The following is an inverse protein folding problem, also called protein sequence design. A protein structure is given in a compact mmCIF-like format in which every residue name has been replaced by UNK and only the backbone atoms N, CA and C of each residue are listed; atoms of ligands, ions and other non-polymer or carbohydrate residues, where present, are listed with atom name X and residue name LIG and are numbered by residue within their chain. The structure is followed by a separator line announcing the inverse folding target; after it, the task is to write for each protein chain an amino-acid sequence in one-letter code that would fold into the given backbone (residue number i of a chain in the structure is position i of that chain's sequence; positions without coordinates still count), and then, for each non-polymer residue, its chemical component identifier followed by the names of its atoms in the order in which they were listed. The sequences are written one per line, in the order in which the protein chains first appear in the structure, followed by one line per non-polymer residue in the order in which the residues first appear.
data_IF_763876919284
#
_entry.id   IF_763876919284
#
_cell.length_a   1.000
_cell.length_b   1.000
_cell.length_c   1.000
_cell.angle_alpha   90.00
_cell.angle_beta   90.00
_cell.angle_gamma   90.00
#
_symmetry.space_group_name_H-M   'P 1'
#
loop_
_entity.id
_entity.type
_entity.pdbx_description
1 polymer ?
#
# COMPACT_ATOMS: atom_id res chain seq x y z
N UNK A 1 -6.20 36.39 7.29
CA UNK A 1 -5.77 35.17 6.93
C UNK A 1 -6.80 34.14 6.42
N UNK A 2 -6.13 34.21 4.94
CA UNK A 2 -7.22 33.50 4.08
C UNK A 2 -7.16 31.92 4.27
N UNK A 3 -7.99 31.06 4.95
CA UNK A 3 -8.27 29.68 5.45
C UNK A 3 -8.16 29.02 3.77
N UNK A 4 -7.14 28.30 2.97
CA UNK A 4 -6.25 27.71 1.96
C UNK A 4 -7.32 26.55 2.58
N UNK A 5 -8.23 26.21 1.46
CA UNK A 5 -9.28 25.37 1.48
C UNK A 5 -8.55 23.96 1.07
N UNK A 6 -8.95 23.00 2.34
CA UNK A 6 -8.44 22.09 1.99
C UNK A 6 -8.91 20.94 0.99
N UNK A 7 -9.53 21.70 -0.16
CA UNK A 7 -9.90 21.42 -1.32
C UNK A 7 -8.35 21.50 -2.42
N UNK A 8 -7.99 22.65 -2.58
CA UNK A 8 -6.69 23.19 -2.86
C UNK A 8 -5.10 21.56 -2.84
N UNK A 9 -5.14 21.21 -1.75
CA UNK A 9 -4.36 20.28 -1.40
C UNK A 9 -4.77 19.01 -2.37
N UNK A 10 -6.24 18.74 -2.35
CA UNK A 10 -6.53 16.93 -3.07
C UNK A 10 -6.34 17.68 -4.71
N UNK A 11 -6.41 19.18 -5.24
CA UNK A 11 -6.02 19.59 -6.53
C UNK A 11 -4.44 19.24 -7.11
N UNK A 12 -3.84 19.48 -5.60
CA UNK A 12 -2.16 19.22 -6.15
C UNK A 12 -1.56 18.06 -6.21
N UNK A 13 -2.39 17.07 -5.34
CA UNK A 13 -1.99 15.55 -5.72
C UNK A 13 -2.01 14.89 -7.11
N UNK A 14 -3.61 15.46 -7.53
CA UNK A 14 -3.77 15.47 -8.91
C UNK A 14 -3.36 15.72 -10.50
N UNK A 15 -2.37 16.71 -9.91
CA UNK A 15 -1.61 17.57 -11.04
C UNK A 15 -0.33 17.01 -10.87
N UNK A 16 0.61 16.17 -9.61
CA UNK A 16 1.64 15.29 -9.93
C UNK A 16 1.51 13.75 -10.81
N UNK A 17 0.19 13.52 -11.09
CA UNK A 17 -0.37 12.04 -11.12
C UNK A 17 -0.93 11.98 -12.80
N UNK A 18 -0.88 13.58 -13.31
CA UNK A 18 -1.43 13.76 -14.82
C UNK A 18 -0.28 13.85 -15.43
N UNK A 19 1.08 13.23 -15.55
CA UNK A 19 1.91 12.84 -16.65
C UNK A 19 2.16 11.78 -17.10
N UNK A 20 1.97 10.76 -16.69
CA UNK A 20 2.04 9.17 -16.87
C UNK A 20 0.53 8.39 -16.86
N UNK A 21 -0.50 8.83 -17.62
CA UNK A 21 -1.59 7.97 -18.21
C UNK A 21 -0.83 6.77 -18.68
N UNK A 22 0.08 5.89 -18.33
CA UNK A 22 -0.42 4.91 -18.35
C UNK A 22 -1.58 4.09 -18.31
N UNK A 23 -2.66 3.56 -19.30
CA UNK A 23 -3.86 3.94 -19.41
C UNK A 23 -4.28 2.87 -18.02
N UNK A 24 -5.02 3.28 -16.78
CA UNK A 24 -5.26 2.65 -15.84
C UNK A 24 -6.16 1.44 -16.48
N UNK A 25 -5.73 0.11 -15.80
CA UNK A 25 -6.18 -0.83 -16.76
C UNK A 25 -7.58 -0.85 -16.45
N UNK A 26 -8.33 -0.33 -18.27
CA UNK A 26 -9.98 -0.66 -17.87
C UNK A 26 -10.79 -2.15 -17.80
N UNK A 27 -9.76 -2.86 -17.37
CA UNK A 27 -10.88 -3.80 -16.67
C UNK A 27 -10.12 -4.14 -15.31
N UNK A 28 -11.83 -4.06 -14.65
CA UNK A 28 -11.85 -5.08 -12.92
C UNK A 28 -10.55 -6.22 -13.19
N UNK A 29 -9.28 -5.52 -12.61
CA UNK A 29 -8.90 -6.52 -12.04
C UNK A 29 -9.48 -8.04 -11.72
N UNK A 30 -9.16 -8.89 -12.34
CA UNK A 30 -9.69 -9.78 -11.63
C UNK A 30 -9.24 -10.61 -10.55
N UNK A 31 -10.07 -10.70 -9.60
CA UNK A 31 -9.90 -10.48 -8.16
C UNK A 31 -10.56 -12.74 -7.76
N UNK A 32 -9.63 -13.49 -7.11
CA UNK A 32 -9.54 -14.22 -6.57
C UNK A 32 -9.08 -14.30 -5.28
N UNK A 33 -9.78 -14.80 -4.15
CA UNK A 33 -10.08 -14.96 -3.33
C UNK A 33 -8.82 -15.75 -2.48
N UNK A 34 -7.57 -15.87 -2.35
CA UNK A 34 -6.31 -16.46 -1.85
C UNK A 34 -6.67 -17.49 -0.34
N UNK A 35 -6.39 -18.61 -1.25
CA UNK A 35 -6.44 -19.94 -0.53
C UNK A 35 -5.50 -19.59 1.21
N UNK A 36 -5.18 -18.70 1.89
CA UNK A 36 -4.07 -18.28 2.53
C UNK A 36 -3.49 -19.62 3.44
N UNK A 37 -4.37 -20.82 3.66
CA UNK A 37 -3.57 -22.26 4.22
C UNK A 37 -2.42 -22.61 3.25
N UNK A 38 -2.92 -22.55 2.20
CA UNK A 38 -1.98 -22.99 1.23
C UNK A 38 -0.82 -22.12 0.95
N UNK A 39 -0.78 -20.87 0.62
CA UNK A 39 -0.43 -19.46 0.32
C UNK A 39 1.11 -19.90 1.45
N UNK A 40 0.38 -19.57 3.09
CA UNK A 40 1.33 -19.88 3.79
C UNK A 40 2.20 -21.37 3.53
N UNK A 41 1.96 -22.59 3.23
CA UNK A 41 2.25 -23.70 3.19
C UNK A 41 3.28 -23.64 2.07
N UNK A 42 3.40 -22.54 1.17
CA UNK A 42 3.99 -22.92 -0.34
C UNK A 42 5.06 -21.67 -0.07
N UNK A 43 4.92 -19.99 1.07
CA UNK A 43 6.16 -19.23 1.28
C UNK A 43 6.98 -19.91 2.27
N UNK A 44 6.47 -20.20 3.18
CA UNK A 44 7.32 -21.00 4.21
C UNK A 44 8.18 -22.60 3.65
N UNK A 45 7.82 -22.79 2.29
CA UNK A 45 8.78 -24.15 2.25
C UNK A 45 9.63 -24.02 0.86
N UNK A 46 10.94 -24.10 1.42
CA UNK A 46 12.07 -24.00 0.60
C UNK A 46 11.88 -24.48 -0.89
N UNK A 47 11.26 -25.81 -0.70
CA UNK A 47 11.25 -25.93 -1.98
C UNK A 47 9.94 -25.55 -3.27
N UNK A 48 9.30 -24.83 -2.30
CA UNK A 48 8.24 -24.39 -3.44
C UNK A 48 8.76 -22.95 -4.04
N UNK A 49 7.83 -22.81 -5.49
CA UNK A 49 8.46 -21.77 -6.50
C UNK A 49 7.99 -20.46 -5.91
N UNK A 50 7.19 -20.42 -4.65
CA UNK A 50 6.96 -19.01 -3.79
C UNK A 50 7.77 -19.00 -2.38
N UNK A 51 8.56 -19.66 -2.54
CA UNK A 51 9.32 -19.92 -1.47
C UNK A 51 9.43 -18.19 -1.07
N UNK A 52 9.51 -17.65 0.22
CA UNK A 52 9.61 -15.49 0.51
C UNK A 52 10.96 -15.72 0.49
N UNK A 53 11.90 -16.41 1.01
CA UNK A 53 13.17 -15.34 0.74
C UNK A 53 13.57 -14.98 -0.84
N UNK A 54 13.26 -16.20 -1.85
CA UNK A 54 13.30 -16.25 -2.90
C UNK A 54 12.51 -15.39 -3.56
N UNK A 55 11.67 -15.17 -3.77
CA UNK A 55 10.61 -14.38 -3.34
C UNK A 55 11.34 -12.84 -3.23
N UNK A 56 11.47 -12.35 -2.42
CA UNK A 56 11.97 -11.17 -1.64
C UNK A 56 13.27 -10.86 -2.52
N UNK A 57 14.22 -11.90 -2.51
CA UNK A 57 15.51 -11.62 -3.23
C UNK A 57 14.96 -11.29 -4.99
N UNK A 58 14.30 -11.55 -5.84
CA UNK A 58 13.51 -11.30 -7.04
C UNK A 58 13.22 -9.88 -6.58
N UNK A 59 11.88 -9.69 -5.85
CA UNK A 59 11.26 -7.80 -5.77
C UNK A 59 12.49 -7.10 -5.22
N UNK A 60 13.93 -7.33 -4.24
CA UNK A 60 15.14 -6.57 -4.22
C UNK A 60 16.24 -6.12 -5.79
N UNK A 61 15.80 -7.89 -6.70
CA UNK A 61 16.64 -7.09 -7.86
C UNK A 61 15.65 -6.60 -8.95
N UNK A 62 14.53 -6.40 -8.62
CA UNK A 62 13.30 -5.65 -9.21
C UNK A 62 13.22 -6.24 -10.76
N UNK A 63 13.07 -8.43 -10.39
CA UNK A 63 13.02 -8.70 -11.26
C UNK A 63 11.79 -8.66 -12.23
N UNK A 64 11.56 -8.36 -13.55
CA UNK A 64 10.41 -7.97 -14.25
C UNK A 64 9.05 -8.71 -14.90
N UNK A 65 10.15 -9.85 -14.18
CA UNK A 65 9.46 -10.91 -15.05
C UNK A 65 8.74 -11.53 -13.66
N UNK A 66 7.90 -11.05 -12.86
CA UNK A 66 7.51 -11.42 -11.33
C UNK A 66 5.96 -11.35 -11.91
N UNK A 67 5.34 -12.16 -11.79
CA UNK A 67 3.45 -11.95 -12.01
C UNK A 67 3.16 -11.25 -10.65
N UNK A 68 1.54 -11.45 -11.38
CA UNK A 68 0.46 -11.14 -10.18
C UNK A 68 0.70 -12.37 -9.18
N UNK A 69 0.93 -13.74 -9.28
CA UNK A 69 1.04 -14.74 -8.39
C UNK A 69 2.40 -14.73 -7.26
N UNK A 70 3.47 -14.46 -8.21
CA UNK A 70 4.80 -13.96 -7.49
C UNK A 70 4.62 -12.79 -6.30
N UNK A 71 3.67 -11.53 -7.04
CA UNK A 71 3.24 -10.74 -6.15
C UNK A 71 2.55 -10.85 -4.68
N UNK A 72 1.37 -11.43 -5.21
CA UNK A 72 0.58 -12.14 -4.07
C UNK A 72 1.58 -12.69 -2.88
N UNK A 73 1.84 -14.03 -3.40
CA UNK A 73 2.84 -14.66 -2.80
C UNK A 73 3.76 -13.67 -1.74
N UNK A 74 4.43 -12.63 -1.86
CA UNK A 74 5.22 -11.99 -1.61
C UNK A 74 4.80 -11.01 -0.73
N UNK A 75 3.53 -10.46 -1.34
CA UNK A 75 2.66 -9.15 -0.31
C UNK A 75 2.11 -10.14 1.07
N UNK A 76 1.46 -11.07 1.03
CA UNK A 76 0.90 -11.65 1.43
C UNK A 76 1.83 -12.82 2.53
N UNK A 77 2.68 -13.45 1.90
CA UNK A 77 3.79 -14.43 2.68
C UNK A 77 4.62 -13.33 3.40
N UNK A 78 4.38 -12.08 3.16
CA UNK A 78 5.12 -11.43 4.53
C UNK A 78 4.58 -11.64 6.21
N UNK A 79 3.41 -11.51 5.95
CA UNK A 79 2.80 -11.74 7.31
C UNK A 79 3.28 -13.36 7.96
N UNK A 80 3.86 -14.15 7.19
CA UNK A 80 4.01 -15.54 7.83
C UNK A 80 5.75 -15.59 7.96
N UNK A 81 6.37 -14.58 7.70
CA UNK A 81 7.97 -14.43 8.29
C UNK A 81 8.09 -14.03 9.90
N UNK A 82 8.99 -14.63 10.34
CA UNK A 82 9.43 -14.49 11.43
C UNK A 82 9.55 -13.12 12.03
N UNK A 83 9.62 -11.65 11.50
CA UNK A 83 10.31 -10.52 12.02
C UNK A 83 8.87 -9.52 11.87
N UNK A 84 8.00 -10.52 11.46
CA UNK A 84 6.60 -9.55 10.74
C UNK A 84 5.88 -8.83 11.69
N UNK A 85 5.71 -7.89 11.60
CA UNK A 85 4.80 -6.69 12.85
C UNK A 85 4.26 -5.32 12.05
N UNK A 86 2.77 -5.78 11.95
CA UNK A 86 2.11 -5.01 10.79
C UNK A 86 2.15 -3.21 11.78
N UNK A 87 2.52 -3.08 13.00
CA UNK A 87 2.88 -1.89 13.86
C UNK A 87 3.96 -1.21 13.77
N UNK A 88 4.47 -1.62 12.73
CA UNK A 88 6.16 -0.94 12.54
C UNK A 88 6.10 0.16 12.42
N UNK A 89 6.67 1.61 13.06
CA UNK A 89 7.26 2.93 12.80
C UNK A 89 7.93 3.13 12.49
N UNK A 90 8.56 3.66 11.17
CA UNK A 90 9.80 4.25 10.63
C UNK A 90 10.03 5.63 11.75
N UNK A 91 11.46 5.85 12.28
CA UNK A 91 11.72 6.71 13.25
C UNK A 91 11.63 7.79 12.12
N UNK A 92 11.41 8.14 11.40
CA UNK A 92 11.04 9.15 10.63
C UNK A 92 10.13 9.76 9.81
N UNK A 93 8.81 8.55 10.35
CA UNK A 93 7.87 8.51 9.19
C UNK A 93 7.33 9.90 9.47
N UNK A 94 6.63 10.52 10.43
CA UNK A 94 5.46 12.12 10.92
C UNK A 94 6.89 12.83 9.95
N UNK A 95 8.01 13.01 10.12
CA UNK A 95 8.66 14.23 9.56
C UNK A 95 8.64 14.20 7.76
N UNK A 96 8.78 12.89 7.16
CA UNK A 96 8.76 12.54 6.19
C UNK A 96 7.31 12.86 5.53
N UNK A 97 6.55 12.66 6.25
CA UNK A 97 4.64 13.10 5.97
C UNK A 97 4.79 14.73 6.13
N UNK A 98 5.44 15.51 7.27
CA UNK A 98 5.48 16.50 7.13
C UNK A 98 6.19 17.90 6.01
N UNK A 99 7.35 17.13 5.55
CA UNK A 99 7.67 17.61 4.39
C UNK A 99 7.62 17.33 2.82
N UNK A 100 6.89 15.96 2.82
CA UNK A 100 5.64 16.03 1.36
C UNK A 100 4.65 16.34 1.21
N UNK A 101 3.75 16.73 2.42
CA UNK A 101 2.91 17.58 2.11
C UNK A 101 3.04 19.27 2.12
N UNK A 102 4.10 19.47 1.83
CA UNK A 102 4.63 20.88 2.00
C UNK A 102 4.14 21.47 0.44
N UNK A 103 3.59 22.91 0.11
CA UNK A 103 3.26 23.15 -0.90
C UNK A 103 4.75 23.78 -1.76
N UNK A 104 5.58 23.75 -1.41
CA UNK A 104 6.76 24.17 -1.91
C UNK A 104 8.42 23.16 -1.64
N UNK A 105 9.29 22.78 -2.11
CA UNK A 105 10.34 21.93 -1.73
C UNK A 105 11.37 22.92 -2.07
N UNK A 106 12.30 22.55 -1.09
CA UNK A 106 13.62 22.93 -1.52
C UNK A 106 14.53 21.40 -2.41
N UNK A 107 15.53 21.50 -2.89
CA UNK A 107 16.07 20.26 -3.32
C UNK A 107 17.00 19.76 -1.96
N UNK A 108 17.23 20.22 -0.87
CA UNK A 108 17.29 19.67 0.66
C UNK A 108 16.42 18.67 0.93
N UNK A 109 15.27 19.40 1.12
CA UNK A 109 14.07 18.55 1.82
C UNK A 109 13.83 17.64 0.82
N UNK A 110 13.56 17.42 -0.39
CA UNK A 110 13.51 16.49 -1.47
C UNK A 110 14.48 15.29 -1.29
N UNK A 111 16.26 15.95 -1.28
CA UNK A 111 16.78 14.86 -0.54
C UNK A 111 16.76 14.03 0.65
N UNK A 112 16.27 14.90 1.88
CA UNK A 112 15.67 14.15 2.89
C UNK A 112 14.52 13.24 2.76
N UNK A 113 13.33 13.51 1.88
CA UNK A 113 12.20 12.29 1.94
C UNK A 113 13.28 11.42 1.09
N UNK A 114 14.19 11.48 -0.08
CA UNK A 114 14.40 10.54 -0.74
C UNK A 114 15.22 9.26 0.72
N UNK A 115 16.25 10.39 1.59
CA UNK A 115 17.00 9.41 2.39
C UNK A 115 15.90 8.74 3.65
N UNK A 116 15.32 9.25 3.78
CA UNK A 116 14.30 8.60 5.05
C UNK A 116 13.47 7.93 4.54
N UNK A 117 12.75 7.86 3.25
CA UNK A 117 12.24 7.19 2.78
C UNK A 117 12.81 5.49 2.20
N UNK A 118 14.05 5.82 2.13
CA UNK A 118 14.97 4.70 1.35
C UNK A 118 15.17 3.79 2.99
N UNK A 119 15.70 4.31 3.92
CA UNK A 119 15.58 4.28 5.17
C UNK A 119 14.61 3.40 5.44
N UNK A 120 13.54 3.75 5.79
CA UNK A 120 12.38 3.23 5.79
C UNK A 120 11.67 1.77 5.35
N UNK A 121 11.77 1.58 3.97
CA UNK A 121 11.43 0.84 3.08
C UNK A 121 12.86 0.04 3.34
N UNK A 122 14.29 -0.20 4.14
CA UNK A 122 14.88 -1.35 4.29
C UNK A 122 14.27 -1.82 6.01
N UNK A 123 13.57 -1.42 6.75
CA UNK A 123 12.74 -1.89 7.72
C UNK A 123 11.28 -2.50 7.08
N UNK A 124 10.99 -1.81 6.33
CA UNK A 124 9.43 -2.05 5.79
C UNK A 124 9.45 -2.42 4.69
N UNK A 125 10.25 -2.99 3.28
CA UNK A 125 9.88 -2.83 2.35
C UNK A 125 8.77 -2.91 1.58
N UNK A 126 7.14 -3.05 2.10
CA UNK A 126 5.95 -3.00 1.34
C UNK A 126 5.22 -1.41 2.03
N UNK A 127 5.69 -0.63 2.89
CA UNK A 127 5.28 0.68 3.11
C UNK A 127 4.59 1.46 2.12
N UNK A 128 3.30 1.36 1.84
CA UNK A 128 3.49 1.83 0.29
C UNK A 128 2.74 3.54 -0.09
N UNK A 129 3.09 3.96 1.41
CA UNK A 129 3.17 5.75 1.66
C UNK A 129 4.64 6.13 1.59
N UNK A 130 5.48 5.33 1.90
CA UNK A 130 6.89 5.41 1.76
C UNK A 130 7.55 5.09 0.34
N UNK A 131 6.75 4.16 -0.39
CA UNK A 131 7.06 4.10 -1.49
C UNK A 131 6.78 5.38 -3.06
N UNK A 132 5.74 5.63 -2.24
CA UNK A 132 4.63 6.73 -2.48
C UNK A 132 5.96 8.52 -2.51
N UNK A 133 5.95 8.51 -1.27
CA UNK A 133 6.94 9.53 -1.02
C UNK A 133 8.49 9.73 -1.92
N UNK A 134 8.41 8.10 -1.73
CA UNK A 134 10.06 8.39 -2.54
C UNK A 134 10.15 8.66 -4.11
N UNK A 135 9.01 7.92 -4.83
CA UNK A 135 8.31 8.21 -6.19
C UNK A 135 8.32 9.94 -6.37
N UNK A 136 7.54 10.07 -5.38
CA UNK A 136 7.20 11.65 -5.70
C UNK A 136 8.89 12.44 -6.05
N UNK A 137 9.74 12.07 -4.34
CA UNK A 137 10.95 13.23 -4.31
C UNK A 137 11.63 12.85 -5.28
N UNK A 138 11.87 11.64 -5.79
CA UNK A 138 12.67 10.87 -6.97
C UNK A 138 12.33 12.11 -8.66
N UNK A 139 11.25 12.13 -8.53
CA UNK A 139 10.05 12.44 -10.12
C UNK A 139 11.12 14.09 -9.54
N UNK A 140 10.46 15.21 -8.19
CA UNK A 140 11.08 16.15 -8.60
C UNK A 140 12.21 16.42 -8.34
N UNK A 141 13.32 15.53 -8.24
CA UNK A 141 14.74 15.63 -8.74
C UNK A 141 15.55 15.22 -9.54
N UNK A 142 14.58 15.32 -10.65
CA UNK A 142 14.86 14.65 -11.97
C UNK A 142 15.23 12.90 -11.81
N UNK A 143 15.05 11.91 -10.76
CA UNK A 143 15.85 10.87 -10.89
C UNK A 143 15.13 9.85 -11.46
N UNK A 144 14.21 9.90 -12.72
CA UNK A 144 13.12 9.35 -13.09
C UNK A 144 13.45 8.06 -13.32
N UNK A 145 14.19 7.27 -13.83
CA UNK A 145 14.68 5.83 -14.13
C UNK A 145 14.53 5.22 -12.56
N UNK A 146 15.06 5.78 -11.46
CA UNK A 146 14.80 5.37 -9.90
C UNK A 146 12.94 5.06 -9.72
N UNK A 147 12.40 6.53 -10.38
CA UNK A 147 11.21 6.47 -9.66
C UNK A 147 10.36 5.80 -10.43
N UNK A 148 10.93 5.37 -11.79
CA UNK A 148 10.21 4.14 -12.55
C UNK A 148 9.82 2.71 -11.85
N UNK A 149 11.20 2.58 -11.46
CA UNK A 149 11.38 1.25 -10.92
C UNK A 149 10.54 1.27 -9.34
N UNK A 150 10.67 2.26 -8.54
CA UNK A 150 9.45 2.81 -7.77
C UNK A 150 8.01 2.06 -7.94
N UNK A 151 7.43 2.92 -9.17
CA UNK A 151 6.51 3.03 -9.27
C UNK A 151 5.62 1.61 -10.24
N UNK A 152 6.83 0.82 -10.43
CA UNK A 152 6.90 -0.03 -10.69
C UNK A 152 6.11 -1.66 -9.92
N UNK A 153 7.24 -1.11 -8.93
CA UNK A 153 6.72 -2.06 -7.33
C UNK A 153 5.48 -1.88 -6.72
N UNK A 154 5.57 -0.37 -6.93
CA UNK A 154 3.84 0.00 -6.67
C UNK A 154 2.89 -0.56 -6.65
N UNK A 155 2.88 -0.44 -8.00
CA UNK A 155 1.67 -0.87 -9.20
C UNK A 155 1.63 -2.31 -8.93
N UNK A 156 2.71 -3.11 -8.43
CA UNK A 156 2.01 -5.09 -8.84
C UNK A 156 2.11 -5.38 -7.05
N UNK A 157 2.45 -4.21 -6.09
CA UNK A 157 1.96 -4.55 -4.69
C UNK A 157 0.33 -4.17 -4.89
N UNK A 158 0.11 -3.03 -4.99
CA UNK A 158 -1.67 -2.56 -5.18
C UNK A 158 -2.24 -3.50 -6.16
N UNK A 159 -2.07 -3.96 -7.04
CA UNK A 159 -2.70 -5.17 -7.88
C UNK A 159 -2.62 -6.80 -6.97
N UNK A 160 -1.80 -7.11 -6.51
CA UNK A 160 -1.70 -8.15 -5.32
C UNK A 160 -2.79 -7.77 -4.45
N UNK A 161 -2.76 -6.67 -3.85
CA UNK A 161 -3.83 -6.43 -2.55
C UNK A 161 -5.38 -6.28 -3.31
N UNK A 162 -5.32 -5.55 -4.52
CA UNK A 162 -7.00 -5.79 -5.10
C UNK A 162 -7.08 -6.81 -6.08
N UNK A 163 -6.37 -8.10 -6.27
CA UNK A 163 -6.79 -9.35 -6.50
C UNK A 163 -6.95 -10.03 -5.21
N UNK A 164 -7.07 -9.35 -4.61
CA UNK A 164 -7.89 -10.41 -3.10
C UNK A 164 -9.66 -10.68 -2.78
N UNK A 165 -10.12 -9.24 -3.51
CA UNK A 165 -11.34 -9.60 -3.74
C UNK A 165 -11.65 -8.44 -4.62
N UNK A 166 -12.89 -7.27 -3.78
CA UNK A 166 -13.70 -5.85 -4.29
C UNK A 166 -13.70 -5.17 -3.37
N UNK A 167 -13.30 -5.34 -2.33
CA UNK A 167 -13.65 -3.95 -1.04
C UNK A 167 -15.32 -3.84 -0.67
N UNK A 168 -16.30 -4.59 -1.73
CA UNK A 168 -17.85 -3.77 -1.46
C UNK A 168 -18.42 -4.51 -0.21
N UNK A 169 -17.99 -5.53 0.43
CA UNK A 169 -18.58 -6.48 0.98
C UNK A 169 -17.70 -7.02 1.90
N UNK A 170 -17.75 -7.83 3.00
CA UNK A 170 -17.27 -8.31 4.32
C UNK A 170 -16.64 -9.69 3.28
N UNK A 171 -17.15 -10.24 2.95
CA UNK A 171 -16.80 -11.27 1.92
C UNK A 171 -16.03 -11.22 1.19
N UNK A 172 -15.83 -10.36 0.27
CA UNK A 172 -14.86 -9.94 -0.58
C UNK A 172 -13.86 -8.91 -0.32
N UNK A 173 -13.75 -8.35 1.32
CA UNK A 173 -13.22 -7.72 1.39
C UNK A 173 -11.79 -7.84 0.98
N UNK A 174 -10.87 -6.45 0.66
CA UNK A 174 -9.21 -6.79 0.69
C UNK A 174 -8.95 -7.37 2.05
N UNK A 175 -7.47 -8.09 1.47
CA UNK A 175 -6.54 -8.29 2.16
C UNK A 175 -5.63 -7.37 2.52
N UNK A 176 -5.01 -6.86 3.64
CA UNK A 176 -4.14 -6.22 3.84
C UNK A 176 -3.04 -6.93 4.83
N UNK A 177 -1.86 -6.57 4.85
CA UNK A 177 -0.80 -6.84 5.78
C UNK A 177 -0.59 -5.67 6.52
N UNK A 178 -0.88 -4.80 6.26
CA UNK A 178 -0.74 -3.23 7.68
C UNK A 178 -1.81 -2.59 7.55
N UNK A 179 -2.89 -2.05 8.56
CA UNK A 179 -3.58 -1.39 8.43
C UNK A 179 -3.25 -0.08 7.89
N UNK A 180 -2.34 0.61 7.67
CA UNK A 180 -1.91 1.85 7.04
C UNK A 180 -2.16 1.73 5.47
N UNK A 181 -2.18 0.46 4.69
CA UNK A 181 -2.40 0.07 3.48
C UNK A 181 -3.91 0.46 2.99
N UNK A 182 -4.89 0.04 4.12
CA UNK A 182 -6.61 0.81 3.67
C UNK A 182 -6.83 2.24 3.44
N UNK A 183 -5.87 3.05 3.93
CA UNK A 183 -5.90 4.34 3.94
C UNK A 183 -5.20 4.41 2.44
N UNK A 184 -3.82 3.98 2.14
CA UNK A 184 -3.58 4.61 0.80
C UNK A 184 -3.84 3.71 -0.20
N UNK A 185 -5.03 2.95 -0.22
CA UNK A 185 -5.74 1.79 -1.23
C UNK A 185 -6.74 2.96 -1.33
N UNK A 186 -7.46 3.65 -0.85
CA UNK A 186 -8.33 4.51 -0.99
C UNK A 186 -8.22 6.03 -1.53
N UNK A 187 -6.60 6.66 -1.22
CA UNK A 187 -6.12 7.06 -1.50
C UNK A 187 -5.99 7.06 -3.02
N UNK A 188 -5.38 6.16 -3.64
CA UNK A 188 -5.45 5.83 -4.56
C UNK A 188 -6.14 4.82 -5.65
N UNK A 189 -7.39 5.25 -4.98
CA UNK A 189 -9.20 5.11 -5.51
C UNK A 189 -9.46 6.34 -5.68
N UNK A 190 -8.63 7.46 -5.83
CA UNK A 190 -8.82 9.03 -5.72
C UNK A 190 -10.16 8.99 -4.33
N UNK A 191 -10.07 8.24 -3.76
CA UNK A 191 -11.05 8.77 -2.13
C UNK A 191 -10.28 9.30 -1.44
N UNK A 192 -11.18 9.74 -0.33
CA UNK A 192 -10.69 10.37 0.99
C UNK A 192 -11.45 9.07 2.09
N UNK A 193 -10.83 8.86 3.03
CA UNK A 193 -11.11 8.31 4.45
C UNK A 193 -11.85 9.55 5.30
N UNK A 194 -13.49 8.97 6.05
CA UNK A 194 -13.62 9.86 6.63
C UNK A 194 -13.31 9.24 7.95
N UNK A 195 -14.21 7.81 8.15
CA UNK A 195 -14.19 7.10 9.42
C UNK A 195 -13.56 5.50 9.42
N UNK A 196 -12.77 5.21 10.02
CA UNK A 196 -12.60 3.31 9.98
C UNK A 196 -13.81 2.96 11.38
N UNK A 197 -14.50 2.25 11.03
CA UNK A 197 -15.25 0.94 12.11
C UNK A 197 -14.61 -0.41 12.00
N UNK A 198 -14.21 -1.05 13.16
CA UNK A 198 -14.33 -2.31 13.43
C UNK A 198 -15.58 -2.87 13.28
N UNK A 199 -15.48 -4.03 12.22
CA UNK A 199 -16.53 -4.89 12.06
C UNK A 199 -16.62 -6.38 12.13
N UNK A 200 -17.02 -6.91 13.58
CA UNK A 200 -16.59 -7.76 13.94
C UNK A 200 -16.96 -9.22 13.04
N UNK A 201 -15.82 -10.20 12.92
CA UNK A 201 -14.98 -10.34 13.73
C UNK A 201 -13.71 -10.28 13.79
N UNK A 202 -13.55 -9.93 12.49
CA UNK A 202 -12.23 -9.25 11.78
C UNK A 202 -12.21 -8.43 10.62
N UNK A 203 -13.16 -7.48 10.49
CA UNK A 203 -13.15 -6.61 9.22
C UNK A 203 -13.04 -5.22 9.72
N UNK A 204 -12.74 -4.24 9.03
CA UNK A 204 -12.48 -2.40 9.21
C UNK A 204 -12.96 -2.53 7.57
N UNK A 205 -14.08 -1.67 8.07
CA UNK A 205 -14.90 -0.77 7.07
C UNK A 205 -14.62 0.82 7.01
N UNK A 206 -14.01 1.48 6.04
CA UNK A 206 -13.46 2.94 5.85
C UNK A 206 -14.52 3.04 5.07
N UNK A 207 -15.55 4.09 5.90
CA UNK A 207 -16.57 5.14 5.02
C UNK A 207 -15.42 6.21 4.34
N UNK A 208 -16.24 6.65 2.99
CA UNK A 208 -15.31 7.67 2.42
C UNK A 208 -16.07 8.96 2.70
N UNK A 209 -15.39 10.16 2.33
CA UNK A 209 -16.08 11.26 2.39
C UNK A 209 -16.44 11.92 0.96
N UNK A 210 -17.81 12.30 1.25
CA UNK A 210 -18.67 12.43 0.45
C UNK A 210 -17.86 13.49 -0.98
N UNK A 211 -17.93 13.75 -1.74
CA UNK A 211 -17.29 14.60 -2.91
C UNK A 211 -18.02 15.42 -3.73
N UNK A 212 -18.04 16.62 -3.98
CA UNK A 212 -19.14 17.83 -4.94
C UNK A 212 -19.43 16.74 -6.20
N UNK A 213 -18.34 15.86 -7.02
CA UNK A 213 -18.27 16.12 -8.05
C UNK A 213 -18.46 14.32 -8.07
N UNK A 214 -19.18 13.48 -7.16
CA UNK A 214 -19.17 11.75 -7.11
C UNK A 214 -19.63 11.51 -8.21
N UNK A 215 -19.51 10.73 -8.92
CA UNK A 215 -20.01 9.91 -9.99
C UNK A 215 -20.99 8.94 -9.12
N UNK A 216 -22.25 8.65 -9.87
CA UNK A 216 -23.04 7.89 -9.59
C UNK A 216 -22.42 6.10 -9.37
N UNK A 217 -22.49 5.90 -8.38
CA UNK A 217 -22.39 3.97 -8.41
C UNK A 217 -21.00 4.44 -7.56
N UNK A 218 -20.62 5.16 -6.94
CA UNK A 218 -19.45 4.99 -5.80
C UNK A 218 -20.33 4.30 -4.88
N UNK A 219 -19.30 3.05 -4.41
CA UNK A 219 -19.29 2.91 -2.74
C UNK A 219 -19.74 4.06 -1.35
N UNK A 220 -20.37 3.67 -0.75
CA UNK A 220 -19.56 4.60 0.44
C UNK A 220 -18.73 4.37 1.22
N UNK A 221 -18.18 2.86 0.94
CA UNK A 221 -16.96 2.49 1.57
C UNK A 221 -16.60 1.37 1.29
N UNK A 222 -15.38 1.25 2.17
CA UNK A 222 -14.87 -0.42 1.64
C UNK A 222 -14.53 -1.15 2.73
N UNK A 223 -14.42 -2.80 2.48
CA UNK A 223 -13.89 -3.48 3.69
C UNK A 223 -12.71 -4.16 3.56
N UNK A 224 -12.19 -4.08 4.59
CA UNK A 224 -10.66 -4.86 5.31
C UNK A 224 -10.68 -5.79 5.46
N UNK A 225 -9.81 -6.90 5.18
CA UNK A 225 -10.06 -8.08 5.86
C UNK A 225 -8.38 -7.95 6.88
N UNK A 226 -8.87 -7.68 7.57
CA UNK A 226 -7.50 -7.80 8.90
C UNK A 226 -7.14 -9.47 10.16
N UNK A 227 -7.97 -10.34 9.57
CA UNK A 227 -8.05 -11.03 10.07
C UNK A 227 -6.75 -11.88 10.80
N UNK A 228 -5.99 -12.20 8.94
CA UNK A 228 -4.59 -12.90 8.66
C UNK A 228 -3.55 -11.86 9.47
N UNK A 229 -3.56 -10.84 9.13
CA UNK A 229 -2.79 -9.86 10.31
C UNK A 229 -2.59 -10.34 11.72
N UNK A 230 -3.78 -9.59 12.01
CA UNK A 230 -3.88 -10.05 13.40
C UNK A 230 -3.69 -11.37 14.36
N UNK A 231 -3.85 -12.82 12.99
CA UNK A 231 -3.89 -13.98 13.91
C UNK A 231 -2.11 -14.41 13.93
N UNK A 232 -1.34 -14.14 12.91
CA UNK A 232 -0.14 -13.80 13.05
C UNK A 232 0.63 -13.31 14.06
N UNK A 233 0.26 -11.36 14.15
CA UNK A 233 0.52 -10.45 15.30
C UNK A 233 0.43 -11.23 16.62
N UNK A 234 -0.86 -12.13 17.08
CA UNK A 234 -0.82 -12.72 18.11
C UNK A 234 -0.93 -13.92 18.62
N UNK A 235 0.10 -14.58 17.36
CA UNK A 235 0.61 -15.67 17.59
C UNK A 235 1.89 -15.44 17.77
N UNK A 236 2.49 -14.17 17.54
CA UNK A 236 4.11 -13.74 17.58
C UNK A 236 4.30 -12.87 19.43
N UNK A 237 2.97 -12.35 19.46
CA UNK A 237 2.84 -11.48 20.71
C UNK A 237 1.54 -11.84 21.79
N UNK A 238 1.67 -13.19 22.04
CA UNK A 238 0.65 -13.90 22.68
C UNK A 238 0.18 -12.73 23.85
N UNK A 239 1.20 -11.99 24.54
CA UNK A 239 1.00 -11.40 25.89
C UNK A 239 -0.27 -10.13 25.61
N UNK A 240 -0.70 -9.53 24.53
CA UNK A 240 -0.86 -8.49 23.80
C UNK A 240 -2.30 -9.09 23.22
N UNK A 241 -2.48 -9.92 23.69
CA UNK A 241 -4.19 -10.61 23.06
C UNK A 241 -5.10 -9.91 23.97
#
# INVERSE_FOLDING_TARGET
MKRISLITIAAMLLLAIGALHAAAPTGRTPYNKPDMEKLKAEVTNPDSKYYYPRLFERYQLNETVMNLEDYRHLYLGAMFQEDFNPYRHGANDKKIEQLYYKENHTTAELDTIIAYAEEALTDDPFDLSQINYLIFALRQRGKNNRAAIWQYRLNHLLEAILSTGTGLTAEDAWIVTDPKHEYCLINFQMAVAEKSEFKAPYYEYVTLKAQPEQKEGRPEGYYFNIRYLLDEYYRKHPDQR
#
